data_IF_902316979036
#
_entry.id   IF_902316979036
#
_cell.length_a   1.000
_cell.length_b   1.000
_cell.length_c   1.000
_cell.angle_alpha   90.00
_cell.angle_beta   90.00
_cell.angle_gamma   90.00
#
_symmetry.space_group_name_H-M   'P 1'
#
loop_
_entity.id
_entity.type
_entity.pdbx_description
1 polymer ?
#
# COMPACT_ATOMS: atom_id res chain seq x y z
N UNK A 1 37.92 -29.23 -2.01
CA UNK A 1 36.93 -28.06 -3.16
C UNK A 1 35.53 -28.10 -2.73
N UNK A 2 35.13 -29.50 -2.25
CA UNK A 2 33.67 -29.74 -2.33
C UNK A 2 33.08 -28.78 -1.20
N UNK A 3 33.52 -28.35 0.10
CA UNK A 3 33.21 -27.74 0.92
C UNK A 3 33.07 -25.80 0.44
N UNK A 4 33.68 -25.33 -0.04
CA UNK A 4 33.82 -24.04 -0.55
C UNK A 4 32.18 -23.86 -1.44
N UNK A 5 32.00 -24.72 -2.48
CA UNK A 5 31.22 -24.74 -3.00
C UNK A 5 30.05 -25.16 -2.52
N UNK A 6 29.99 -26.00 -1.47
CA UNK A 6 28.51 -25.68 -0.55
C UNK A 6 28.26 -24.29 0.16
N UNK A 7 29.37 -23.88 0.63
CA UNK A 7 29.00 -22.13 0.98
C UNK A 7 28.62 -21.35 0.16
N UNK A 8 28.89 -21.08 -1.04
CA UNK A 8 29.05 -20.49 -1.99
C UNK A 8 27.30 -20.40 -2.89
N UNK A 9 26.58 -21.50 -2.74
CA UNK A 9 25.23 -22.07 -3.04
C UNK A 9 24.36 -21.76 -1.84
N UNK A 10 24.80 -21.78 -0.69
CA UNK A 10 24.09 -21.34 0.68
C UNK A 10 23.68 -19.86 0.80
N UNK A 11 24.84 -19.16 0.53
CA UNK A 11 24.75 -17.78 0.07
C UNK A 11 24.24 -17.25 -1.10
N UNK A 12 24.08 -18.01 -2.41
CA UNK A 12 23.15 -17.28 -3.37
C UNK A 12 21.24 -18.17 -2.85
N UNK A 13 21.29 -18.76 -2.38
CA UNK A 13 19.62 -19.39 -2.10
C UNK A 13 19.33 -18.19 -1.26
N UNK A 14 19.99 -17.85 0.08
CA UNK A 14 19.83 -16.66 0.88
C UNK A 14 19.18 -15.52 -0.02
N UNK A 15 19.74 -15.16 -1.18
CA UNK A 15 19.28 -13.82 -1.76
C UNK A 15 18.54 -14.02 -2.56
N UNK A 16 17.43 -15.07 -3.01
CA UNK A 16 16.71 -15.10 -3.61
C UNK A 16 15.43 -15.04 -2.91
N UNK A 17 15.01 -14.43 -1.55
CA UNK A 17 13.45 -14.37 -0.79
C UNK A 17 13.57 -13.16 -0.72
N UNK A 18 14.64 -12.42 -0.40
CA UNK A 18 13.91 -10.66 -0.53
C UNK A 18 13.38 -10.26 -1.72
N UNK A 19 12.35 -10.57 -2.05
CA UNK A 19 11.50 -9.83 -3.43
C UNK A 19 10.61 -8.43 -2.62
N UNK A 20 11.40 -7.46 -2.97
CA UNK A 20 10.72 -6.06 -2.38
C UNK A 20 9.76 -5.79 -3.14
N UNK A 21 8.44 -6.65 -3.33
CA UNK A 21 7.59 -6.50 -4.31
C UNK A 21 6.60 -5.90 -3.39
N UNK A 22 5.71 -5.30 -3.79
CA UNK A 22 4.46 -4.60 -3.53
C UNK A 22 3.17 -5.85 -3.29
N UNK A 23 2.80 -5.76 -2.46
CA UNK A 23 1.88 -7.41 -1.77
C UNK A 23 0.64 -6.33 -2.39
N UNK A 24 -0.09 -6.88 -3.81
CA UNK A 24 -1.61 -6.73 -4.41
C UNK A 24 -2.47 -7.21 -3.42
N UNK A 25 -3.59 -6.25 -3.13
CA UNK A 25 -4.55 -6.45 -2.01
C UNK A 25 -6.02 -6.16 -2.98
N UNK A 26 -7.20 -6.88 -3.22
CA UNK A 26 -8.58 -6.25 -3.01
C UNK A 26 -9.71 -6.76 -2.26
N UNK A 27 -10.58 -5.63 -2.35
CA UNK A 27 -11.54 -6.27 -1.21
C UNK A 27 -13.22 -5.20 -1.50
N UNK A 28 -14.15 -5.34 -0.90
CA UNK A 28 -15.32 -4.78 -1.54
C UNK A 28 -15.30 -3.50 -1.35
N UNK A 29 -14.90 -2.79 -2.73
CA UNK A 29 -14.92 -1.39 -3.27
C UNK A 29 -13.55 -0.77 -3.11
N UNK A 30 -12.71 -1.50 -2.93
CA UNK A 30 -10.97 -0.90 -3.51
C UNK A 30 -10.06 -2.13 -4.01
N UNK A 31 -9.12 -1.58 -4.64
CA UNK A 31 -8.19 -2.24 -5.02
C UNK A 31 -6.25 -1.45 -4.85
N UNK A 32 -5.59 -2.05 -4.72
CA UNK A 32 -4.44 -1.59 -4.24
C UNK A 32 -3.24 -2.75 -3.72
N UNK A 33 -2.10 -1.67 -3.43
CA UNK A 33 -0.78 -2.54 -3.37
C UNK A 33 -0.19 -2.29 -1.67
N UNK A 34 -0.17 -2.83 -0.97
CA UNK A 34 0.55 -3.02 0.29
C UNK A 34 2.21 -2.41 -0.07
N UNK A 35 2.80 -1.93 0.20
CA UNK A 35 4.00 -1.83 0.03
C UNK A 35 4.98 -2.01 1.56
N UNK A 36 5.63 -3.10 1.49
CA UNK A 36 6.10 -3.77 2.68
C UNK A 36 7.36 -3.02 3.41
N UNK A 37 7.68 -3.11 4.59
CA UNK A 37 8.54 -2.00 5.42
C UNK A 37 9.90 -2.40 4.80
N UNK A 38 10.51 -3.55 3.89
CA UNK A 38 11.47 -3.24 3.38
C UNK A 38 11.23 -2.79 1.97
N UNK A 39 10.47 -1.99 1.33
CA UNK A 39 10.11 -1.44 0.13
C UNK A 39 10.55 0.24 0.60
N UNK A 40 11.79 0.35 -0.24
CA UNK A 40 12.46 1.72 0.19
C UNK A 40 11.09 2.31 -0.72
N UNK A 41 10.78 3.83 -0.56
CA UNK A 41 9.91 4.62 -1.25
C UNK A 41 10.74 6.15 -1.18
N UNK A 42 10.71 6.01 -2.33
CA UNK A 42 11.41 7.57 -2.38
C UNK A 42 10.04 8.52 -2.71
N UNK A 43 10.47 9.64 -1.69
CA UNK A 43 9.26 10.58 -1.01
C UNK A 43 8.20 10.51 0.02
N UNK A 44 8.38 8.90 0.57
CA UNK A 44 7.91 8.75 1.70
C UNK A 44 8.45 9.23 3.06
N UNK A 45 7.87 9.57 3.97
CA UNK A 45 9.00 10.12 5.00
C UNK A 45 9.51 8.72 5.96
N UNK A 46 10.96 8.84 6.33
CA UNK A 46 11.74 8.12 6.37
C UNK A 46 11.54 6.85 7.44
N UNK A 47 11.94 5.80 6.94
CA UNK A 47 12.24 4.28 7.50
C UNK A 47 12.09 3.78 8.99
N UNK A 48 12.47 4.58 9.71
CA UNK A 48 13.02 3.46 11.32
C UNK A 48 11.60 2.96 11.85
N UNK A 49 10.52 3.69 12.07
CA UNK A 49 9.13 3.08 11.95
C UNK A 49 8.17 2.21 10.97
N UNK A 50 8.70 1.69 10.33
CA UNK A 50 8.02 1.34 8.80
C UNK A 50 7.34 0.22 9.37
N UNK A 51 6.25 -0.53 9.10
CA UNK A 51 5.66 -1.59 9.29
C UNK A 51 4.50 -2.20 7.81
N UNK A 52 4.74 -3.30 7.81
CA UNK A 52 3.89 -4.05 6.71
C UNK A 52 2.57 -4.90 7.36
N UNK A 53 1.71 -3.46 6.75
CA UNK A 53 0.21 -4.18 7.12
C UNK A 53 -0.48 -5.62 7.21
N UNK A 54 -1.06 -6.35 7.36
CA UNK A 54 -1.87 -7.30 7.03
C UNK A 54 -3.23 -7.09 6.75
N UNK A 55 -3.67 -8.10 5.22
CA UNK A 55 -4.66 -7.82 4.45
C UNK A 55 -6.41 -7.43 5.82
N UNK A 56 -5.85 -8.31 6.59
CA UNK A 56 -6.99 -7.64 7.88
C UNK A 56 -7.11 -6.48 8.57
N UNK A 57 -5.47 -5.95 8.82
CA UNK A 57 -5.64 -4.37 8.85
C UNK A 57 -6.29 -3.59 7.75
N UNK A 58 -6.03 -3.89 6.55
CA UNK A 58 -6.33 -3.16 5.46
C UNK A 58 -7.90 -3.07 5.41
N UNK A 59 -8.30 -4.50 5.79
CA UNK A 59 -9.74 -4.26 5.73
C UNK A 59 -10.61 -3.36 6.64
N UNK A 60 -9.82 -3.36 8.01
CA UNK A 60 -10.34 -2.47 8.92
C UNK A 60 -9.97 -1.15 8.74
N UNK A 61 -9.09 -0.60 7.90
CA UNK A 61 -8.82 0.69 7.69
C UNK A 61 -9.68 1.19 6.47
N UNK A 62 -9.78 0.29 5.63
CA UNK A 62 -10.78 0.63 4.27
C UNK A 62 -11.77 0.97 5.27
N UNK A 63 -12.61 -0.10 6.07
CA UNK A 63 -13.84 -0.07 6.90
C UNK A 63 -13.93 1.49 7.03
N UNK A 64 -12.85 1.67 8.22
CA UNK A 64 -12.91 2.97 8.67
C UNK A 64 -12.99 4.56 7.89
N UNK A 65 -12.20 4.19 6.92
CA UNK A 65 -12.62 5.43 5.55
C UNK A 65 -13.66 5.38 5.21
N UNK A 66 -14.18 4.51 4.84
CA UNK A 66 -15.37 4.20 4.24
C UNK A 66 -16.29 5.00 5.04
N UNK A 67 -16.37 4.48 6.55
CA UNK A 67 -17.45 5.12 7.45
C UNK A 67 -17.43 6.75 8.02
N UNK A 68 -16.12 6.96 7.84
CA UNK A 68 -15.71 8.26 7.71
C UNK A 68 -15.62 9.82 6.50
N UNK A 69 -15.66 9.01 5.42
CA UNK A 69 -15.53 9.83 4.18
C UNK A 69 -16.36 10.40 4.04
N UNK A 70 -17.97 10.57 4.48
CA UNK A 70 -19.02 10.97 4.31
C UNK A 70 -19.47 12.15 5.26
N UNK A 71 -18.77 12.23 6.63
CA UNK A 71 -18.37 13.08 7.79
C UNK A 71 -18.32 14.38 7.44
N UNK A 72 -19.08 15.50 8.03
CA UNK A 72 -18.83 16.99 7.93
C UNK A 72 -17.27 17.38 8.04
N UNK A 73 -16.46 16.66 8.82
CA UNK A 73 -15.03 16.90 9.75
C UNK A 73 -14.43 16.56 7.67
N UNK A 74 -14.44 14.83 7.53
CA UNK A 74 -13.95 14.99 6.28
C UNK A 74 -13.90 15.82 4.99
N UNK A 75 -15.23 16.47 4.63
CA UNK A 75 -15.82 17.08 3.67
C UNK A 75 -14.95 18.61 3.72
N UNK A 76 -14.82 19.07 5.03
CA UNK A 76 -14.47 20.19 5.09
C UNK A 76 -12.74 20.36 4.55
N UNK A 77 -12.12 19.24 5.25
CA UNK A 77 -10.79 19.27 5.09
C UNK A 77 -10.67 18.75 3.47
N UNK A 78 -11.51 18.09 2.19
CA UNK A 78 -11.43 18.07 1.14
C UNK A 78 -11.64 19.24 0.25
N UNK A 79 -12.32 20.43 0.72
CA UNK A 79 -12.43 21.26 0.04
C UNK A 79 -11.16 22.30 -0.19
N UNK A 80 -10.39 22.40 0.58
CA UNK A 80 -8.88 22.72 -0.39
C UNK A 80 -8.18 21.86 -1.66
N UNK A 81 -9.04 20.63 -2.11
CA UNK A 81 -7.99 19.77 -2.85
C UNK A 81 -8.26 19.27 -4.10
N UNK A 82 -9.72 18.96 -4.07
CA UNK A 82 -10.45 18.28 -5.24
C UNK A 82 -11.51 18.57 -5.10
N UNK A 83 -12.11 19.10 -6.29
CA UNK A 83 -13.62 19.33 -6.89
C UNK A 83 -14.23 18.13 -8.08
N UNK A 84 -14.72 17.20 -8.02
CA UNK A 84 -16.04 17.06 -6.87
C UNK A 84 -15.36 16.22 -5.50
N UNK A 85 -15.61 16.64 -4.15
CA UNK A 85 -15.15 15.64 -3.53
C UNK A 85 -15.38 14.22 -3.39
N UNK A 86 -14.22 13.71 -2.66
CA UNK A 86 -14.14 12.06 -2.74
C UNK A 86 -15.51 11.60 -1.46
N UNK A 87 -15.94 10.85 -1.99
CA UNK A 87 -17.15 10.33 -1.32
C UNK A 87 -17.26 8.81 -1.20
N UNK A 88 -18.31 8.06 -0.26
CA UNK A 88 -18.67 6.81 -0.68
C UNK A 88 -18.63 6.05 -2.35
N UNK A 89 -19.50 6.51 -2.79
CA UNK A 89 -20.03 6.20 -4.33
C UNK A 89 -18.22 6.76 -5.23
N UNK A 90 -17.96 7.67 -5.30
CA UNK A 90 -16.53 7.66 -5.95
C UNK A 90 -15.32 7.29 -5.10
N UNK A 91 -15.11 6.79 -4.28
CA UNK A 91 -14.25 6.03 -3.21
C UNK A 91 -13.52 5.16 -3.91
N UNK A 92 -14.33 4.10 -4.61
CA UNK A 92 -14.16 2.66 -5.39
C UNK A 92 -12.80 3.48 -6.71
N UNK A 93 -13.23 4.52 -7.01
CA UNK A 93 -12.40 5.07 -8.57
C UNK A 93 -11.03 4.95 -8.79
N UNK A 94 -10.87 5.13 -7.08
CA UNK A 94 -9.23 5.15 -6.73
C UNK A 94 -8.31 3.55 -6.58
N UNK A 95 -6.83 3.61 -6.96
CA UNK A 95 -6.24 2.87 -6.43
C UNK A 95 -5.62 2.75 -5.70
N UNK A 96 -5.68 2.24 -4.18
CA UNK A 96 -4.82 2.17 -3.07
C UNK A 96 -3.84 2.04 -2.82
N UNK A 97 -2.49 2.64 -2.05
CA UNK A 97 -1.09 2.43 -1.74
C UNK A 97 -1.41 3.34 -0.48
N UNK A 98 -0.91 1.92 0.55
CA UNK A 98 -0.48 1.16 1.54
C UNK A 98 0.54 1.47 1.96
N UNK A 99 0.61 1.99 2.87
CA UNK A 99 2.04 2.10 3.74
C UNK A 99 1.71 2.10 5.11
N UNK A 100 2.24 1.36 6.14
CA UNK A 100 1.96 1.30 7.20
C UNK A 100 3.07 1.77 8.06
N UNK A 101 2.77 2.38 8.97
CA UNK A 101 3.70 2.64 10.57
C UNK A 101 3.69 2.38 11.79
N UNK A 102 4.44 1.87 12.84
CA UNK A 102 4.20 1.71 13.57
C UNK A 102 4.96 2.88 14.95
N UNK A 103 3.87 3.35 15.85
CA UNK A 103 4.43 3.81 17.19
C UNK A 103 5.32 2.86 17.89
N UNK A 104 5.79 4.65 18.82
CA UNK A 104 6.13 3.34 20.09
C UNK A 104 5.29 2.71 21.11
N UNK A 105 4.30 3.42 21.17
CA UNK A 105 3.37 2.57 22.32
C UNK A 105 2.61 1.13 21.69
N UNK A 106 3.25 0.90 19.59
CA UNK A 106 2.72 0.04 19.36
C UNK A 106 1.65 -0.30 18.44
N UNK A 107 1.07 0.92 18.32
CA UNK A 107 -0.07 1.65 17.15
C UNK A 107 0.36 1.86 16.20
N UNK A 108 -0.35 1.03 15.28
CA UNK A 108 -0.48 1.15 14.24
C UNK A 108 -1.33 2.21 13.28
N UNK A 109 -0.29 3.07 12.50
CA UNK A 109 -0.99 3.72 11.74
C UNK A 109 -0.66 3.63 10.22
N UNK A 110 -2.01 3.33 9.41
CA UNK A 110 -1.85 3.03 8.28
C UNK A 110 -2.17 4.72 6.97
N UNK A 111 -1.30 4.59 6.12
CA UNK A 111 -1.68 5.72 5.61
C UNK A 111 -2.09 5.05 3.70
N UNK A 112 -3.08 5.67 3.63
CA UNK A 112 -4.00 5.07 2.09
C UNK A 112 -3.98 6.43 1.02
N UNK A 113 -3.06 6.15 0.60
CA UNK A 113 -3.27 7.19 -0.92
C UNK A 113 -3.95 6.69 -1.75
N UNK A 114 -4.44 7.61 -2.59
CA UNK A 114 -5.61 7.66 -3.37
C UNK A 114 -5.10 8.25 -4.51
N UNK A 115 -4.84 7.35 -5.67
CA UNK A 115 -4.52 7.45 -7.14
C UNK A 115 -5.55 7.27 -7.53
N UNK A 116 -5.73 8.24 -7.89
CA UNK A 116 -7.18 8.64 -9.36
C UNK A 116 -6.15 7.81 -10.76
N UNK A 117 -6.20 6.72 -11.49
CA UNK A 117 -5.66 6.10 -12.68
C UNK A 117 -5.51 7.46 -13.58
N UNK A 118 -4.56 7.68 -13.89
CA UNK A 118 -4.50 7.86 -15.35
C UNK A 118 -4.82 6.46 -15.60
N UNK A 119 -6.22 6.83 -16.49
CA UNK A 119 -6.78 5.29 -17.49
C UNK A 119 -5.47 4.48 -17.06
N UNK A 120 -5.60 3.15 -16.23
CA UNK A 120 -4.94 2.54 -16.83
C UNK A 120 -5.42 1.59 -17.89
N UNK A 121 -4.85 2.23 -18.94
CA UNK A 121 -4.44 1.66 -20.14
C UNK A 121 -4.62 -0.26 -20.40
N UNK A 122 -5.75 -0.83 -19.69
CA UNK A 122 -6.10 -2.11 -19.19
C UNK A 122 -6.06 -3.16 -20.61
N UNK A 123 -5.36 -2.01 -21.72
CA UNK A 123 -5.53 -3.03 -23.20
C UNK A 123 -4.21 -3.35 -23.48
N UNK A 124 -3.10 -2.50 -23.34
CA UNK A 124 -2.12 -2.87 -23.29
C UNK A 124 -0.91 -3.66 -23.06
N UNK A 125 -0.84 -4.59 -22.25
CA UNK A 125 -0.38 -5.53 -21.43
C UNK A 125 -0.05 -7.34 -22.21
N UNK A 126 -1.47 -7.03 -22.99
CA UNK A 126 -1.45 -8.05 -24.05
C UNK A 126 -1.52 -8.06 -25.46
N UNK A 127 0.65 -8.09 -25.59
CA UNK A 127 0.46 -8.24 -26.73
C UNK A 127 2.06 -8.05 -27.08
N UNK A 128 3.21 -9.08 -26.74
CA UNK A 128 4.25 -9.30 -27.63
C UNK A 128 5.32 -8.96 -26.93
#
# INVERSE_FOLDING_TARGET
MKKIFAITTILFIASCIYSQEAVYVEGKGYEGYIFPKEHSLWGFPPEQNRYTPSSEEIALAEKILRDSIGTVYVKSHQQAYRKPPINKRTLKNYLRQYVGYITEEGEIIIHIYLNKGIETDKKNYRKR
#
